data_IF_320767672752
#
_entry.id   IF_320767672752
#
_cell.length_a   1.000
_cell.length_b   1.000
_cell.length_c   1.000
_cell.angle_alpha   90.00
_cell.angle_beta   90.00
_cell.angle_gamma   90.00
#
_symmetry.space_group_name_H-M   'P 1'
#
loop_
_entity.id
_entity.type
_entity.pdbx_description
1 polymer ?
#
# COMPACT_ATOMS: atom_id res chain seq x y z
N UNK A 1 29.04 -21.11 11.53
CA UNK A 1 28.32 -21.71 11.43
C UNK A 1 27.00 -20.73 11.89
N UNK A 2 27.76 -19.44 12.65
CA UNK A 2 26.88 -18.39 13.37
C UNK A 2 26.12 -17.37 12.12
N UNK A 3 26.91 -17.12 10.87
CA UNK A 3 26.24 -16.31 9.81
C UNK A 3 25.47 -16.94 9.21
N UNK A 4 25.69 -18.36 8.80
CA UNK A 4 24.73 -18.93 8.06
C UNK A 4 23.15 -19.48 8.88
N UNK A 5 23.40 -19.44 9.96
CA UNK A 5 22.06 -19.20 11.18
C UNK A 5 21.78 -17.81 11.30
N UNK A 6 22.70 -16.43 11.02
CA UNK A 6 21.66 -15.52 11.32
C UNK A 6 20.92 -15.23 9.89
N UNK A 7 21.63 -15.89 8.73
CA UNK A 7 20.74 -15.46 7.03
C UNK A 7 19.26 -16.38 7.45
N UNK A 8 19.36 -17.73 8.07
CA UNK A 8 17.98 -18.37 8.02
C UNK A 8 17.05 -17.85 8.96
N UNK A 9 17.54 -17.05 10.40
CA UNK A 9 16.68 -16.46 11.04
C UNK A 9 16.30 -15.25 10.61
N UNK A 10 17.15 -14.19 9.95
CA UNK A 10 16.95 -12.99 8.58
C UNK A 10 15.91 -13.50 7.77
N UNK A 11 15.91 -14.31 7.08
CA UNK A 11 15.23 -15.17 5.97
C UNK A 11 13.41 -15.04 7.25
N UNK A 12 13.49 -16.18 7.60
CA UNK A 12 12.47 -15.76 8.50
C UNK A 12 11.78 -14.85 9.42
N UNK A 13 12.42 -14.17 9.93
CA UNK A 13 11.61 -12.83 9.95
C UNK A 13 10.86 -11.84 8.89
N UNK A 14 11.91 -11.93 8.10
CA UNK A 14 11.34 -10.79 6.60
C UNK A 14 10.15 -11.78 6.04
N UNK A 15 9.84 -12.88 6.13
CA UNK A 15 8.48 -13.61 5.84
C UNK A 15 7.24 -13.34 6.81
N UNK A 16 7.89 -13.33 8.18
CA UNK A 16 7.22 -12.80 9.08
C UNK A 16 6.61 -10.86 8.67
N UNK A 17 7.31 -10.15 8.61
CA UNK A 17 7.13 -8.52 8.15
C UNK A 17 6.41 -8.59 7.19
N UNK A 18 6.72 -9.56 5.95
CA UNK A 18 5.66 -9.63 4.68
C UNK A 18 4.53 -10.01 4.89
N UNK A 19 4.10 -11.28 6.13
CA UNK A 19 3.12 -11.30 6.52
C UNK A 19 2.07 -10.45 7.26
N UNK A 20 2.76 -9.68 8.11
CA UNK A 20 2.55 -8.06 9.07
C UNK A 20 2.26 -7.17 7.89
N UNK A 21 2.64 -6.91 7.13
CA UNK A 21 2.56 -5.77 5.65
C UNK A 21 1.22 -6.33 5.14
N UNK A 22 0.87 -7.83 5.02
CA UNK A 22 -0.04 -8.05 4.28
C UNK A 22 -1.41 -7.70 4.92
N UNK A 23 -1.20 -8.42 6.05
CA UNK A 23 -2.63 -8.07 6.76
C UNK A 23 -2.77 -7.00 7.53
N UNK A 24 -2.49 -5.61 8.01
CA UNK A 24 -1.99 -4.37 8.43
C UNK A 24 -1.93 -4.00 7.82
N UNK A 25 -1.10 -3.80 6.24
CA UNK A 25 -1.37 -2.22 5.84
C UNK A 25 -2.34 -1.70 5.09
N UNK A 26 -2.44 -0.53 5.54
CA UNK A 26 -3.05 0.92 5.02
C UNK A 26 -2.99 1.11 3.43
N UNK A 27 -1.94 0.74 2.69
CA UNK A 27 -1.74 0.48 1.42
C UNK A 27 -2.81 0.20 0.41
N UNK A 28 -3.16 1.31 -0.04
CA UNK A 28 -4.29 1.37 -1.29
C UNK A 28 -3.83 0.57 -2.19
N UNK A 29 -2.17 0.51 -2.92
CA UNK A 29 -1.72 -0.53 -3.52
C UNK A 29 -0.87 -1.18 -3.13
N UNK A 30 -1.19 -2.40 -2.95
CA UNK A 30 -0.48 -3.60 -2.58
C UNK A 30 0.42 -4.01 -3.69
N UNK A 31 1.80 -3.70 -3.79
CA UNK A 31 2.60 -3.57 -4.67
C UNK A 31 3.33 -5.10 -4.25
N UNK A 32 2.73 -6.11 -5.52
CA UNK A 32 3.55 -7.60 -5.26
C UNK A 32 5.07 -7.65 -5.60
N UNK A 33 5.76 -6.19 -6.00
CA UNK A 33 6.97 -6.35 -6.28
C UNK A 33 7.71 -6.33 -5.15
N UNK A 34 6.87 -4.69 -3.91
CA UNK A 34 7.49 -4.71 -2.90
C UNK A 34 8.03 -5.71 -1.67
N UNK A 35 6.94 -7.07 -1.71
CA UNK A 35 7.12 -7.98 -0.71
C UNK A 35 8.24 -8.20 -1.03
N UNK A 36 8.47 -8.85 -2.30
CA UNK A 36 10.04 -9.68 -2.90
C UNK A 36 11.37 -9.13 -2.29
N UNK A 37 10.92 -8.06 -2.45
CA UNK A 37 12.23 -6.76 -2.23
C UNK A 37 12.57 -7.03 -0.77
N UNK A 38 12.11 -7.36 0.55
CA UNK A 38 12.65 -7.19 1.81
C UNK A 38 12.83 -8.15 2.28
N UNK A 39 12.94 -9.39 1.56
CA UNK A 39 13.80 -10.85 2.32
C UNK A 39 14.99 -10.38 1.73
N UNK A 40 15.28 -10.20 0.38
CA UNK A 40 16.75 -9.73 -0.15
C UNK A 40 17.42 -8.44 0.71
N UNK A 41 16.66 -7.41 0.40
CA UNK A 41 17.62 -6.21 1.93
C UNK A 41 17.73 -6.76 2.92
N UNK A 42 16.86 -7.76 3.53
CA UNK A 42 17.13 -8.57 4.85
C UNK A 42 18.62 -9.16 4.58
N UNK A 43 18.71 -9.89 4.11
CA UNK A 43 19.78 -11.03 3.85
C UNK A 43 20.80 -10.24 2.99
N UNK A 44 20.92 -9.60 2.31
CA UNK A 44 22.29 -8.61 1.69
C UNK A 44 22.35 -8.00 2.85
N UNK A 45 21.66 -7.17 3.41
CA UNK A 45 22.22 -5.94 4.51
C UNK A 45 23.05 -6.82 5.78
N UNK A 46 22.22 -8.14 5.98
CA UNK A 46 22.96 -9.52 7.14
C UNK A 46 24.61 -9.23 5.95
N UNK A 47 25.16 -10.09 4.76
CA UNK A 47 26.03 -10.44 4.37
C UNK A 47 27.26 -8.86 4.82
N UNK A 48 26.62 -7.62 4.09
CA UNK A 48 27.48 -6.57 4.20
C UNK A 48 28.14 -6.10 5.55
N UNK A 49 26.97 -6.13 6.65
CA UNK A 49 27.14 -5.58 8.06
C UNK A 49 28.32 -6.86 8.47
N UNK A 50 28.15 -8.16 8.30
CA UNK A 50 28.56 -9.20 8.73
C UNK A 50 30.45 -8.89 7.77
N UNK A 51 30.36 -8.44 6.62
CA UNK A 51 31.75 -8.74 6.40
C UNK A 51 32.74 -7.08 6.57
N UNK A 52 31.76 -6.12 6.54
CA UNK A 52 32.00 -4.84 6.94
C UNK A 52 32.33 -4.61 8.53
N UNK A 53 32.25 -5.16 9.29
CA UNK A 53 32.31 -5.23 10.76
C UNK A 53 33.82 -5.82 10.93
N UNK A 54 34.41 -6.29 10.30
CA UNK A 54 35.58 -7.34 10.21
C UNK A 54 36.73 -6.35 10.35
N UNK A 55 36.24 -4.51 9.78
CA UNK A 55 37.40 -3.72 9.33
C UNK A 55 37.15 -2.82 9.01
N UNK A 56 37.31 -1.37 10.25
CA UNK A 56 37.43 0.15 9.88
C UNK A 56 37.43 0.66 8.83
N UNK A 57 38.47 0.31 7.82
CA UNK A 57 38.88 0.56 6.34
C UNK A 57 37.77 -0.07 5.36
N UNK A 58 36.97 -0.94 5.53
CA UNK A 58 35.63 -1.31 4.99
C UNK A 58 34.46 -0.49 5.44
N UNK A 59 34.54 -0.37 6.74
CA UNK A 59 33.04 0.20 7.25
C UNK A 59 33.18 1.89 6.56
N UNK A 60 34.52 2.62 6.54
CA UNK A 60 34.61 3.95 6.38
C UNK A 60 34.33 3.69 4.49
N UNK A 61 35.09 3.18 4.45
CA UNK A 61 34.93 3.28 2.45
C UNK A 61 33.24 3.15 2.36
N UNK A 62 32.39 2.00 2.46
CA UNK A 62 31.07 1.49 2.25
C UNK A 62 30.06 3.31 3.00
N UNK A 63 30.70 3.85 4.21
CA UNK A 63 30.04 4.81 4.02
C UNK A 63 29.97 5.89 2.86
N UNK A 64 30.85 5.74 2.58
CA UNK A 64 31.46 6.96 1.22
C UNK A 64 31.64 6.35 0.20
N UNK A 65 31.22 4.90 0.05
CA UNK A 65 30.15 4.60 -1.22
C UNK A 65 28.83 4.63 -1.14
N UNK A 66 28.45 4.59 -0.16
CA UNK A 66 26.78 4.73 0.32
C UNK A 66 26.17 6.56 -0.35
N UNK A 67 27.31 7.09 0.53
CA UNK A 67 27.27 8.44 0.13
C UNK A 67 26.65 9.18 -1.10
N UNK A 68 26.93 8.53 -2.09
CA UNK A 68 27.17 9.16 -3.34
C UNK A 68 26.17 8.16 -4.10
N UNK A 69 25.39 7.30 -3.44
CA UNK A 69 24.32 6.81 -4.19
C UNK A 69 22.70 7.40 -3.52
N UNK A 70 22.30 7.95 -4.65
CA UNK A 70 20.98 8.91 -5.14
C UNK A 70 19.67 8.23 -5.67
N UNK A 71 18.89 7.87 -4.66
CA UNK A 71 17.61 7.49 -4.97
C UNK A 71 16.91 8.31 -6.19
N UNK A 72 16.51 8.14 -6.99
CA UNK A 72 15.66 9.55 -8.27
C UNK A 72 14.28 9.10 -7.78
N UNK A 73 13.89 8.13 -7.68
CA UNK A 73 12.57 7.20 -7.75
C UNK A 73 11.94 7.92 -6.20
N UNK A 74 10.82 8.34 -6.16
CA UNK A 74 10.14 8.91 -4.73
C UNK A 74 9.06 7.74 -4.12
N UNK A 75 9.59 6.91 -3.17
CA UNK A 75 8.91 6.05 -1.95
C UNK A 75 7.44 6.69 -2.04
N UNK A 76 6.56 6.32 -2.80
CA UNK A 76 4.89 6.83 -2.70
C UNK A 76 4.40 6.75 -1.35
N UNK A 77 4.39 5.54 -0.69
CA UNK A 77 4.01 5.54 0.06
C UNK A 77 4.96 5.39 1.25
N UNK A 78 4.61 6.33 2.60
CA UNK A 78 5.21 6.10 3.78
C UNK A 78 5.78 4.76 4.65
N UNK A 79 4.28 4.36 4.40
CA UNK A 79 4.45 2.81 5.56
C UNK A 79 5.40 1.72 4.48
N UNK A 80 5.75 1.25 3.07
CA UNK A 80 6.37 0.75 2.27
C UNK A 80 8.06 1.61 2.96
N UNK A 81 8.11 2.61 3.67
CA UNK A 81 9.52 3.22 4.01
C UNK A 81 9.39 2.59 5.36
N UNK A 82 8.90 2.72 5.81
CA UNK A 82 8.51 2.09 7.43
C UNK A 82 9.31 0.81 7.29
N UNK A 83 8.54 -0.07 6.61
CA UNK A 83 9.05 -1.77 6.62
C UNK A 83 10.10 -1.48 6.04
N UNK A 84 10.38 -0.77 5.53
CA UNK A 84 12.00 -0.86 4.48
C UNK A 84 13.06 -0.59 5.73
N UNK A 85 12.73 0.28 6.34
CA UNK A 85 13.51 0.47 7.37
C UNK A 85 13.84 -0.63 8.70
N UNK A 86 12.30 -1.08 8.80
CA UNK A 86 12.43 -2.55 9.60
C UNK A 86 13.20 -3.47 9.19
N UNK A 87 13.19 -3.77 7.86
CA UNK A 87 14.36 -4.74 7.39
C UNK A 87 15.56 -4.70 7.30
N UNK A 88 15.79 -3.24 7.07
CA UNK A 88 17.58 -3.17 7.39
C UNK A 88 17.92 -3.27 8.35
N UNK A 89 16.93 -2.84 10.01
CA UNK A 89 17.66 -2.66 11.03
C UNK A 89 17.91 -4.39 11.23
N UNK A 90 16.85 -5.24 10.80
CA UNK A 90 16.84 -6.56 11.58
C UNK A 90 17.94 -7.11 10.59
N UNK A 91 18.41 -6.38 9.70
CA UNK A 91 19.80 -7.11 8.45
C UNK A 91 21.13 -6.61 9.70
N UNK A 92 20.89 -5.63 9.86
CA UNK A 92 21.97 -4.35 10.78
C UNK A 92 22.31 -5.64 12.09
N UNK A 93 21.25 -5.29 12.40
CA UNK A 93 21.40 -6.42 14.03
C UNK A 93 21.94 -7.85 13.99
N UNK A 94 21.22 -8.17 13.27
CA UNK A 94 21.79 -10.26 12.58
C UNK A 94 23.01 -10.08 11.79
N UNK A 95 23.62 -9.20 11.55
CA UNK A 95 24.57 -9.38 10.50
C UNK A 95 26.02 -8.51 11.66
N UNK A 96 25.06 -7.87 12.68
CA UNK A 96 26.54 -7.43 13.98
C UNK A 96 26.69 -8.74 14.86
N UNK A 97 25.65 -10.01 15.08
CA UNK A 97 25.78 -10.93 15.57
C UNK A 97 24.95 -10.55 16.66
N UNK A 98 24.05 -9.65 16.75
CA UNK A 98 23.40 -9.35 18.40
C UNK A 98 22.15 -9.87 18.10
N UNK A 99 22.18 -11.35 17.53
CA UNK A 99 20.69 -12.15 17.07
C UNK A 99 19.81 -11.96 18.36
N UNK A 100 20.38 -12.39 19.68
CA UNK A 100 19.26 -12.25 20.53
C UNK A 100 18.50 -11.09 21.00
N UNK A 101 19.17 -9.70 20.88
CA UNK A 101 18.94 -8.49 20.90
C UNK A 101 17.81 -8.53 20.23
N UNK A 102 18.53 -8.69 18.45
CA UNK A 102 17.24 -7.93 17.34
C UNK A 102 16.05 -8.91 16.95
N UNK A 103 15.83 -9.81 17.47
CA UNK A 103 14.98 -11.05 18.11
C UNK A 103 14.11 -10.19 18.74
N UNK A 104 14.57 -9.73 20.26
CA UNK A 104 13.42 -9.34 20.95
C UNK A 104 13.26 -8.08 20.23
N UNK A 105 13.95 -7.11 19.97
CA UNK A 105 13.06 -5.85 19.41
C UNK A 105 12.29 -5.53 18.50
N UNK A 106 12.73 -6.79 17.48
CA UNK A 106 12.00 -7.12 16.76
C UNK A 106 10.32 -7.40 16.57
N UNK A 107 10.28 -8.38 17.57
CA UNK A 107 9.07 -8.84 18.56
C UNK A 107 8.33 -8.03 18.99
N UNK A 108 9.08 -7.09 20.04
CA UNK A 108 8.26 -5.61 20.85
C UNK A 108 7.62 -4.67 19.47
N UNK A 109 8.50 -4.31 18.57
CA UNK A 109 7.85 -3.45 17.62
C UNK A 109 7.02 -4.17 16.71
N UNK A 110 6.84 -5.31 16.29
CA UNK A 110 5.92 -5.90 15.92
C UNK A 110 4.38 -6.16 16.61
N UNK A 111 4.64 -6.47 17.52
CA UNK A 111 3.42 -6.02 18.74
C UNK A 111 2.97 -4.58 18.98
N UNK A 112 3.74 -3.67 19.43
CA UNK A 112 3.12 -2.10 19.58
C UNK A 112 2.73 -2.11 17.98
N UNK A 113 3.07 -2.32 16.73
CA UNK A 113 2.81 -1.73 15.26
C UNK A 113 1.33 -2.43 15.55
N UNK A 114 0.94 -3.64 15.84
CA UNK A 114 -0.52 -4.46 16.08
C UNK A 114 -1.42 -3.59 16.34
N UNK A 115 -0.89 -3.55 17.89
CA UNK A 115 -1.90 -2.98 18.94
C UNK A 115 -3.03 -2.10 18.19
N UNK A 116 -2.49 -0.87 17.69
CA UNK A 116 -3.47 0.28 16.65
C UNK A 116 -3.76 -0.12 15.80
N UNK A 117 -3.54 -1.26 15.63
CA UNK A 117 -4.36 -1.86 14.05
C UNK A 117 -5.50 -2.41 14.28
N UNK A 118 -6.71 -2.06 14.48
CA UNK A 118 -7.96 -3.18 14.24
C UNK A 118 -7.33 -4.43 12.86
N UNK A 119 -7.21 -5.18 12.57
CA UNK A 119 -7.19 -5.98 11.16
C UNK A 119 -8.14 -5.17 10.16
N UNK A 120 -7.45 -4.37 9.02
CA UNK A 120 -8.60 -4.27 8.06
C UNK A 120 -9.26 -5.22 7.60
N UNK A 121 -10.66 -4.95 7.06
CA UNK A 121 -11.66 -6.22 6.81
C UNK A 121 -10.95 -5.87 5.02
N UNK A 122 -10.35 -6.50 4.41
CA UNK A 122 -9.84 -6.12 2.94
C UNK A 122 -11.16 -6.78 2.02
N UNK A 123 -12.50 -6.69 2.98
CA UNK A 123 -13.56 -7.10 1.96
C UNK A 123 -14.13 -5.72 1.71
N UNK A 124 -13.61 -4.87 1.72
CA UNK A 124 -13.66 -3.49 1.01
C UNK A 124 -12.87 -3.50 -0.17
N UNK A 125 -13.52 -4.16 -1.39
CA UNK A 125 -13.55 -3.56 -2.58
C UNK A 125 -12.41 -2.12 -3.06
N UNK A 126 -11.48 -2.37 -3.57
CA UNK A 126 -10.79 -1.13 -4.31
C UNK A 126 -12.03 -0.12 -4.15
N UNK A 127 -11.12 1.31 -3.68
CA UNK A 127 -12.51 2.44 -4.28
C UNK A 127 -13.18 2.84 -5.94
N UNK A 128 -13.78 2.46 -6.56
CA UNK A 128 -14.25 2.59 -7.83
C UNK A 128 -14.36 4.26 -7.93
N UNK A 129 -13.83 4.96 -9.02
CA UNK A 129 -13.98 6.26 -9.46
C UNK A 129 -15.30 6.05 -10.56
N UNK A 130 -16.48 6.29 -9.99
CA UNK A 130 -17.30 6.57 -10.97
C UNK A 130 -17.47 8.27 -11.45
N UNK A 131 -17.33 8.65 -12.89
CA UNK A 131 -16.70 9.84 -13.62
C UNK A 131 -18.71 9.83 -14.21
N UNK A 132 -19.31 10.81 -14.15
CA UNK A 132 -20.66 11.02 -14.47
C UNK A 132 -20.42 12.67 -15.26
N UNK A 133 -20.49 12.22 -16.59
CA UNK A 133 -20.48 13.67 -17.69
C UNK A 133 -21.87 14.14 -17.71
N UNK A 134 -21.76 15.42 -18.57
CA UNK A 134 -23.25 15.93 -19.18
C UNK A 134 -24.57 15.97 -18.07
N UNK A 135 -24.35 16.00 -16.81
CA UNK A 135 -25.97 16.13 -16.38
C UNK A 135 -26.63 17.66 -16.81
N UNK A 136 -27.77 16.76 -17.25
CA UNK A 136 -28.89 17.85 -17.98
C UNK A 136 -29.35 18.94 -16.81
N UNK A 137 -29.51 20.02 -16.74
CA UNK A 137 -29.92 20.32 -15.58
C UNK A 137 -31.11 20.18 -15.31
N UNK A 138 -31.82 19.25 -15.64
CA UNK A 138 -33.04 18.73 -15.39
C UNK A 138 -33.00 17.29 -14.27
N UNK A 139 -31.85 17.09 -14.01
CA UNK A 139 -31.59 15.93 -13.36
C UNK A 139 -31.15 16.58 -11.80
N UNK A 140 -31.96 15.93 -11.14
CA UNK A 140 -31.63 16.47 -9.25
C UNK A 140 -30.31 15.81 -8.76
N UNK A 141 -29.39 16.21 -8.29
CA UNK A 141 -27.91 15.64 -8.04
C UNK A 141 -28.75 14.78 -6.44
N UNK A 142 -29.61 15.37 -6.14
CA UNK A 142 -30.17 14.44 -4.51
C UNK A 142 -31.25 13.38 -4.76
N UNK A 143 -31.76 13.20 -6.31
CA UNK A 143 -31.95 12.11 -6.39
C UNK A 143 -31.31 10.97 -7.05
N UNK A 144 -30.34 11.33 -7.86
CA UNK A 144 -29.39 10.52 -8.43
C UNK A 144 -28.23 10.30 -7.02
N UNK A 145 -28.20 11.62 -6.26
CA UNK A 145 -27.41 10.08 -4.78
C UNK A 145 -28.13 9.59 -4.45
N UNK A 146 -30.24 9.14 -3.49
CA UNK A 146 -30.27 8.42 -3.29
C UNK A 146 -30.60 7.59 -4.19
N UNK A 147 -30.53 6.99 -5.02
CA UNK A 147 -30.38 5.73 -6.51
C UNK A 147 -28.90 5.16 -6.21
N UNK A 148 -27.94 5.96 -5.88
CA UNK A 148 -26.72 5.38 -6.02
C UNK A 148 -26.34 5.37 -4.90
N UNK A 149 -27.13 5.39 -3.75
CA UNK A 149 -26.40 4.77 -2.22
C UNK A 149 -27.07 3.83 -2.19
N UNK A 150 -28.69 3.25 -3.16
CA UNK A 150 -28.90 1.70 -2.44
C UNK A 150 -28.24 0.64 -3.39
N UNK A 151 -27.31 1.31 -4.12
CA UNK A 151 -26.33 0.26 -4.77
C UNK A 151 -25.17 -0.09 -4.49
N UNK A 152 -24.34 1.09 -3.55
CA UNK A 152 -23.37 1.22 -2.93
C UNK A 152 -23.35 1.52 -1.57
N UNK A 153 -22.25 0.41 -0.74
CA UNK A 153 -21.87 0.71 0.15
C UNK A 153 -21.39 1.88 1.11
N UNK A 154 -21.11 2.91 0.35
CA UNK A 154 -20.58 4.15 1.01
C UNK A 154 -20.47 4.90 -0.96
N UNK A 155 -20.46 6.45 -0.64
CA UNK A 155 -20.25 6.84 -1.60
C UNK A 155 -20.02 8.67 -1.61
N UNK A 156 -18.56 9.01 -1.89
CA UNK A 156 -18.02 10.37 -1.81
C UNK A 156 -18.09 11.25 -2.94
N UNK A 157 -18.66 12.34 -2.66
CA UNK A 157 -18.49 12.83 -3.55
C UNK A 157 -17.23 13.75 -4.04
N UNK A 158 -16.00 13.77 -4.79
CA UNK A 158 -14.71 14.22 -4.71
C UNK A 158 -14.70 15.38 -5.41
N UNK A 159 -15.39 15.25 -6.76
CA UNK A 159 -15.47 16.85 -7.72
C UNK A 159 -16.38 16.74 -8.43
N UNK A 160 -17.30 18.03 -8.64
CA UNK A 160 -18.27 19.01 -8.84
C UNK A 160 -17.73 19.84 -10.11
N UNK A 161 -18.07 19.56 -11.21
CA UNK A 161 -17.92 20.93 -11.70
C UNK A 161 -19.10 21.66 -12.79
N UNK A 162 -18.98 22.28 -12.77
CA UNK A 162 -20.29 22.96 -13.44
C UNK A 162 -19.46 24.12 -14.30
N UNK A 163 -19.31 23.97 -15.46
CA UNK A 163 -19.57 24.66 -16.66
C UNK A 163 -20.46 24.77 -17.73
N UNK A 164 -20.37 24.34 -18.79
CA UNK A 164 -21.79 24.19 -19.62
C UNK A 164 -22.80 22.94 -19.43
N UNK A 165 -21.80 21.92 -18.55
CA UNK A 165 -22.42 20.76 -18.12
C UNK A 165 -22.12 20.58 -16.67
N UNK A 166 -22.67 19.75 -16.23
CA UNK A 166 -22.34 19.50 -15.20
C UNK A 166 -21.77 18.03 -14.91
N UNK A 167 -20.60 18.08 -14.51
CA UNK A 167 -19.78 16.71 -14.42
C UNK A 167 -19.59 16.86 -12.89
N UNK A 168 -19.71 14.73 -12.49
CA UNK A 168 -19.52 14.86 -11.08
C UNK A 168 -18.50 12.95 -11.07
N UNK A 169 -17.87 13.60 -10.04
CA UNK A 169 -16.78 12.44 -9.77
C UNK A 169 -17.31 11.97 -8.23
N UNK A 170 -17.61 10.80 -8.29
CA UNK A 170 -17.94 9.72 -6.99
C UNK A 170 -16.98 8.98 -6.81
N UNK A 171 -16.15 8.81 -5.62
CA UNK A 171 -15.66 7.51 -5.11
C UNK A 171 -16.09 6.66 -4.61
N UNK A 172 -16.83 5.42 -5.23
CA UNK A 172 -17.78 4.78 -4.88
C UNK A 172 -17.17 3.09 -4.73
N UNK A 173 -17.79 2.67 -2.86
CA UNK A 173 -17.28 1.73 -2.63
C UNK A 173 -18.17 0.62 -2.70
N UNK A 174 -17.98 -0.53 -3.47
CA UNK A 174 -19.05 -1.84 -3.52
C UNK A 174 -18.99 -3.04 -2.55
N UNK A 175 -19.74 -3.69 -2.31
CA UNK A 175 -19.65 -4.83 -1.15
C UNK A 175 -18.90 -5.99 -2.03
N UNK A 176 -19.41 -6.24 -3.45
CA UNK A 176 -19.45 -7.01 -4.19
C UNK A 176 -19.54 -6.79 -5.92
N UNK A 177 -18.48 -7.30 -6.67
CA UNK A 177 -18.61 -7.15 -7.99
C UNK A 177 -19.92 -6.99 -9.01
N UNK A 178 -20.68 -7.89 -8.57
CA UNK A 178 -22.20 -7.92 -8.55
C UNK A 178 -22.92 -6.69 -8.75
N UNK A 179 -22.87 -5.64 -7.82
CA UNK A 179 -23.25 -4.45 -7.49
C UNK A 179 -23.12 -3.50 -9.03
N UNK A 180 -21.39 -3.69 -9.03
CA UNK A 180 -21.13 -3.02 -10.54
C UNK A 180 -22.36 -3.18 -11.51
N UNK A 181 -22.65 -3.99 -11.54
CA UNK A 181 -23.66 -4.80 -12.27
C UNK A 181 -24.84 -3.98 -12.68
N UNK A 182 -25.40 -4.30 -11.22
CA UNK A 182 -26.82 -3.36 -10.75
C UNK A 182 -26.73 -1.97 -10.64
N UNK A 183 -25.69 -1.17 -10.49
CA UNK A 183 -25.15 0.14 -11.17
C UNK A 183 -25.55 0.75 -12.05
N UNK A 184 -25.03 -0.06 -13.11
CA UNK A 184 -25.06 -0.14 -14.75
C UNK A 184 -26.12 0.05 -15.15
N UNK A 185 -27.31 -1.32 -14.85
CA UNK A 185 -28.59 -1.27 -14.57
C UNK A 185 -28.94 -0.08 -14.63
N UNK A 186 -29.07 0.26 -13.38
CA UNK A 186 -29.88 1.36 -12.71
C UNK A 186 -29.53 2.43 -13.59
N UNK A 187 -28.10 2.76 -14.06
CA UNK A 187 -27.80 4.29 -14.87
C UNK A 187 -28.50 3.94 -16.10
N UNK A 188 -28.37 2.71 -16.72
CA UNK A 188 -29.02 2.76 -18.01
C UNK A 188 -30.14 2.61 -18.06
N UNK A 189 -31.10 2.26 -16.93
CA UNK A 189 -32.56 2.69 -17.25
C UNK A 189 -32.83 3.70 -16.85
N UNK A 190 -32.35 4.52 -15.85
CA UNK A 190 -33.20 5.69 -15.57
C UNK A 190 -33.12 6.42 -15.77
N UNK A 191 -31.15 6.70 -16.39
CA UNK A 191 -30.66 8.06 -17.08
C UNK A 191 -29.85 7.74 -18.18
N UNK A 192 -30.89 7.06 -19.16
CA UNK A 192 -30.00 6.54 -20.65
C UNK A 192 -29.17 8.15 -21.09
N UNK A 193 -29.37 9.18 -21.06
CA UNK A 193 -28.98 10.51 -21.92
C UNK A 193 -27.55 10.64 -20.96
N UNK A 194 -27.52 9.69 -19.96
CA UNK A 194 -25.71 10.45 -19.32
C UNK A 194 -24.69 9.67 -19.06
N UNK A 195 -23.28 9.93 -19.75
CA UNK A 195 -22.26 9.24 -20.27
C UNK A 195 -21.61 9.64 -18.51
N UNK A 196 -21.14 7.85 -18.40
CA UNK A 196 -20.46 7.36 -17.19
C UNK A 196 -19.11 6.84 -17.60
N UNK A 197 -18.50 6.60 -16.62
CA UNK A 197 -17.04 5.93 -16.90
C UNK A 197 -16.81 5.31 -15.67
N UNK A 198 -16.98 4.18 -15.45
CA UNK A 198 -16.39 3.44 -13.94
C UNK A 198 -15.04 2.82 -14.24
N UNK A 199 -13.72 3.22 -13.14
CA UNK A 199 -12.46 3.46 -13.17
C UNK A 199 -12.11 2.80 -12.06
N UNK A 200 -11.10 1.34 -12.13
CA UNK A 200 -10.48 0.89 -10.77
C UNK A 200 -9.39 2.04 -10.12
N UNK A 201 -9.81 2.38 -9.03
CA UNK A 201 -8.71 3.61 -8.57
C UNK A 201 -7.29 2.53 -8.30
N UNK A 202 -7.06 1.45 -8.52
CA UNK A 202 -5.81 0.67 -8.68
C UNK A 202 -4.73 0.87 -9.80
N UNK A 203 -5.61 1.08 -11.55
CA UNK A 203 -5.33 1.59 -12.16
C UNK A 203 -5.44 2.94 -12.42
N UNK A 204 -5.17 3.85 -11.70
CA UNK A 204 -5.01 5.04 -12.28
C UNK A 204 -2.95 5.41 -11.73
N UNK A 205 -2.09 5.69 -12.77
CA UNK A 205 -1.40 6.69 -11.99
C UNK A 205 -1.36 7.55 -11.49
N UNK A 206 -1.19 7.47 -10.19
CA UNK A 206 -0.71 8.78 -9.20
C UNK A 206 -0.18 9.67 -9.70
N UNK A 207 -0.52 10.62 -10.23
CA UNK A 207 0.29 12.09 -10.22
C UNK A 207 1.46 12.12 -9.21
#
# INVERSE_FOLDING_TARGET
>A
LSVTLNLFIGFIISLIIIYHYNNYSLVLSCRKSFKNVLPFITLVTILVITIVKSSLALSLGLVGALSIVRFRTPIKEPEELAYLFLTIGVGLGLGANLTLLTIVSFIVIIILLTIPKTKINKNVTDGFILHIENISADIKIEELNKGLLEVTKKLDLRRLDKTDSTDLVFLVHFDSISNIITLRDLLDTEYPHIHYSIIDQSDLPVA
#
